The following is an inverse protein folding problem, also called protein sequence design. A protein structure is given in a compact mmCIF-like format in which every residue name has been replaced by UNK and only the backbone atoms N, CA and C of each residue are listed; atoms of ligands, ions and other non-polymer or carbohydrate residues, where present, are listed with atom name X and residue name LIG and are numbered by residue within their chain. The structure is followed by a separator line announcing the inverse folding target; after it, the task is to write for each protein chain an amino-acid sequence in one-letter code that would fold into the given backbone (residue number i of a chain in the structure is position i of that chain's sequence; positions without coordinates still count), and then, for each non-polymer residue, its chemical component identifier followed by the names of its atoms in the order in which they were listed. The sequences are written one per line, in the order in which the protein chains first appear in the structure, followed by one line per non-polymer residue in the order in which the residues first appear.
data_IF_677119236650
#
_entry.id   IF_677119236650
#
_cell.length_a   1.000
_cell.length_b   1.000
_cell.length_c   1.000
_cell.angle_alpha   90.00
_cell.angle_beta   90.00
_cell.angle_gamma   90.00
#
_symmetry.space_group_name_H-M   'P 1'
#
loop_
_entity.id
_entity.type
_entity.pdbx_description
1 polymer ?
#
# COMPACT_ATOMS: atom_id res chain seq x y z
N UNK A 1 -22.88 -23.26 -0.11
CA UNK A 1 -21.83 -22.20 -0.66
C UNK A 1 -20.59 -21.83 -0.85
N UNK A 2 -19.91 -23.44 -0.33
CA UNK A 2 -18.56 -23.89 0.35
C UNK A 2 -17.37 -22.74 -1.28
N UNK A 3 -18.01 -22.63 -2.38
CA UNK A 3 -17.45 -22.32 -3.35
C UNK A 3 -17.21 -21.23 -3.41
N UNK A 4 -18.52 -20.31 -3.20
CA UNK A 4 -18.11 -18.61 -3.03
C UNK A 4 -17.40 -18.45 -2.00
N UNK A 5 -17.10 -19.61 -0.84
CA UNK A 5 -16.46 -19.00 0.72
C UNK A 5 -14.88 -18.78 -0.16
N UNK A 6 -14.70 -20.01 -0.54
CA UNK A 6 -13.11 -19.92 -0.98
C UNK A 6 -12.80 -19.19 -2.52
N UNK A 7 -13.87 -18.68 -3.26
CA UNK A 7 -13.62 -17.92 -3.87
C UNK A 7 -13.30 -16.34 -3.49
N UNK A 8 -14.34 -15.89 -2.14
CA UNK A 8 -13.88 -14.64 -1.65
C UNK A 8 -12.82 -14.47 -0.73
N UNK A 9 -12.50 -15.69 -0.20
CA UNK A 9 -11.37 -15.93 0.60
C UNK A 9 -10.52 -16.14 -0.07
N UNK A 10 -10.27 -16.39 -1.25
CA UNK A 10 -8.58 -16.55 -2.44
C UNK A 10 -8.59 -14.97 -2.72
N UNK A 11 -9.94 -14.26 -3.05
CA UNK A 11 -9.37 -12.96 -3.33
C UNK A 11 -9.02 -11.70 -2.59
N UNK A 12 -9.54 -12.31 -1.00
CA UNK A 12 -9.00 -11.36 0.22
C UNK A 12 -7.29 -11.79 0.10
N UNK A 13 -6.78 -13.13 0.70
CA UNK A 13 -5.63 -12.95 0.40
C UNK A 13 -4.65 -12.78 -0.30
N UNK A 14 -5.05 -12.62 -1.57
CA UNK A 14 -4.27 -12.14 -2.86
C UNK A 14 -4.16 -10.64 -2.41
N UNK A 15 -5.30 -9.98 -2.01
CA UNK A 15 -5.25 -8.69 -1.77
C UNK A 15 -4.50 -8.31 -0.55
N UNK A 16 -4.47 -8.90 0.28
CA UNK A 16 -3.53 -8.53 1.51
C UNK A 16 -2.26 -9.10 1.26
N UNK A 17 -2.34 -9.79 0.23
CA UNK A 17 -0.66 -9.95 -0.48
C UNK A 17 0.11 -8.73 -0.90
N UNK A 18 -1.11 -8.57 -2.08
CA UNK A 18 -0.99 -6.95 -2.68
C UNK A 18 -0.32 -6.02 -2.11
N UNK A 19 -1.55 -5.84 -0.83
CA UNK A 19 -1.35 -4.49 -0.09
C UNK A 19 0.44 -4.29 0.37
N UNK A 20 0.47 -5.85 1.34
CA UNK A 20 2.14 -6.02 2.09
C UNK A 20 3.37 -5.97 1.16
N UNK A 21 2.82 -6.37 0.50
CA UNK A 21 4.15 -6.23 -0.69
C UNK A 21 3.66 -4.19 -1.16
N UNK A 22 3.10 -3.85 -1.38
CA UNK A 22 3.12 -2.45 -1.51
C UNK A 22 3.31 -1.76 -0.12
N UNK A 23 3.35 -2.03 0.37
CA UNK A 23 3.47 -1.49 2.13
C UNK A 23 5.25 -1.62 2.00
N UNK A 24 6.01 -2.79 1.50
CA UNK A 24 6.90 -2.53 1.66
C UNK A 24 7.99 -1.78 1.00
N UNK A 25 6.83 -2.03 -0.56
CA UNK A 25 7.33 -0.97 -1.62
C UNK A 25 7.81 0.62 -1.20
N UNK A 26 6.55 1.10 -0.05
CA UNK A 26 6.13 2.17 0.70
C UNK A 26 7.29 2.48 1.08
N UNK A 27 7.64 1.56 1.92
CA UNK A 27 8.73 1.88 3.20
C UNK A 27 10.14 1.96 2.59
N UNK A 28 10.38 1.09 1.15
CA UNK A 28 11.62 1.11 0.32
C UNK A 28 11.81 2.57 0.24
N UNK A 29 10.82 3.04 -0.29
CA UNK A 29 10.64 4.70 -1.24
C UNK A 29 11.06 5.49 0.31
N UNK A 30 10.60 5.58 1.07
CA UNK A 30 10.52 6.44 2.64
C UNK A 30 12.17 6.39 2.70
N UNK A 31 12.91 5.21 2.48
CA UNK A 31 14.12 4.85 3.41
C UNK A 31 15.04 5.57 1.89
N UNK A 32 14.70 5.52 1.11
CA UNK A 32 15.58 6.26 -0.21
C UNK A 32 15.41 7.19 -0.68
N UNK A 33 14.34 8.05 0.43
CA UNK A 33 14.12 9.36 -0.10
C UNK A 33 14.80 10.45 1.30
N UNK A 34 15.21 9.49 2.13
CA UNK A 34 16.10 10.07 2.96
C UNK A 34 17.80 9.60 3.39
N UNK A 35 18.01 8.90 2.25
CA UNK A 35 19.37 8.78 2.15
C UNK A 35 19.87 8.98 1.00
N UNK A 36 18.96 9.97 0.29
CA UNK A 36 19.84 10.76 -0.76
C UNK A 36 19.95 9.53 -2.19
N UNK A 37 19.77 8.82 -3.15
CA UNK A 37 19.95 7.87 -3.76
C UNK A 37 20.34 8.54 -5.23
N UNK A 38 20.99 7.69 -6.02
CA UNK A 38 21.40 7.87 -7.24
C UNK A 38 20.00 8.15 -8.17
N UNK A 39 19.82 9.09 -8.55
CA UNK A 39 18.38 8.93 -9.43
C UNK A 39 18.44 8.13 -10.63
N UNK A 40 19.40 8.01 -11.34
CA UNK A 40 19.63 7.06 -12.49
C UNK A 40 20.19 5.56 -12.26
N UNK A 41 20.11 4.96 -10.85
CA UNK A 41 19.60 3.75 -10.76
C UNK A 41 18.51 2.89 -11.30
N UNK A 42 18.71 2.30 -11.95
CA UNK A 42 17.10 1.40 -12.85
C UNK A 42 16.21 1.26 -11.23
N UNK A 43 16.83 0.68 -10.12
CA UNK A 43 15.49 0.56 -9.07
C UNK A 43 14.89 1.29 -7.98
N UNK A 44 15.89 2.44 -7.92
CA UNK A 44 15.11 3.69 -7.48
C UNK A 44 14.30 4.13 -8.48
N UNK A 45 14.70 4.03 -9.84
CA UNK A 45 13.44 4.84 -11.15
C UNK A 45 12.48 4.02 -10.84
N UNK A 46 12.18 2.87 -10.87
CA UNK A 46 10.97 1.55 -11.06
C UNK A 46 10.31 2.01 -9.10
N UNK A 47 11.28 2.09 -8.47
CA UNK A 47 10.58 2.27 -7.18
C UNK A 47 9.48 3.78 -7.07
N UNK A 48 10.45 4.66 -8.01
CA UNK A 48 9.85 6.01 -7.83
C UNK A 48 8.44 5.58 -8.65
N UNK A 49 8.20 5.44 -9.88
CA UNK A 49 8.00 5.04 -10.84
C UNK A 49 6.04 4.37 -10.50
N UNK A 50 6.67 3.66 -9.42
CA UNK A 50 5.44 2.40 -8.89
C UNK A 50 4.85 3.40 -8.15
N UNK A 51 5.03 4.49 -7.22
CA UNK A 51 4.90 4.80 -5.84
C UNK A 51 4.34 6.51 -6.47
N UNK A 52 5.59 6.84 -6.94
CA UNK A 52 4.87 8.33 -7.55
C UNK A 52 3.16 8.68 -7.74
N UNK A 53 2.78 7.65 -8.45
CA UNK A 53 1.00 8.31 -8.63
C UNK A 53 0.25 8.22 -7.65
N UNK A 54 0.65 7.48 -6.46
CA UNK A 54 -0.55 7.26 -5.09
C UNK A 54 0.29 8.26 -4.22
N UNK A 55 2.17 8.24 -4.14
CA UNK A 55 1.90 9.81 -3.11
C UNK A 55 1.76 10.79 -3.81
N UNK A 56 2.20 11.31 -5.05
CA UNK A 56 1.53 12.46 -5.84
C UNK A 56 -0.01 12.74 -5.17
N UNK A 57 -1.21 11.79 -5.32
CA UNK A 57 -2.23 12.11 -5.51
C UNK A 57 -2.47 12.07 -3.54
N UNK A 58 -1.27 11.46 -3.10
CA UNK A 58 -1.86 12.40 -1.72
C UNK A 58 -1.43 13.61 -1.18
N UNK A 59 -0.34 14.07 -1.68
CA UNK A 59 0.04 15.42 -1.39
C UNK A 59 -0.78 16.06 -2.32
N UNK A 60 -1.21 16.22 -3.30
CA UNK A 60 -2.39 17.13 -4.21
C UNK A 60 -3.81 17.26 -3.28
N UNK A 61 -3.89 16.41 -2.38
CA UNK A 61 -5.17 15.83 -1.60
C UNK A 61 -5.23 16.79 0.11
N UNK A 62 -3.98 16.43 0.12
CA UNK A 62 -3.90 16.37 1.80
C UNK A 62 -2.33 17.05 2.29
N UNK A 63 -1.99 18.16 2.73
CA UNK A 63 -1.09 19.09 3.84
C UNK A 63 -0.14 18.04 4.07
N UNK A 64 0.80 17.27 3.13
CA UNK A 64 1.90 16.44 4.17
C UNK A 64 2.99 16.64 4.21
N UNK A 65 3.62 17.74 3.77
CA UNK A 65 4.76 18.36 3.70
C UNK A 65 4.89 19.24 4.52
N UNK A 66 5.65 19.00 5.83
CA UNK A 66 6.34 20.12 6.87
C UNK A 66 7.44 20.27 6.93
N UNK A 67 8.01 21.44 6.75
CA UNK A 67 9.54 21.89 7.23
C UNK A 67 10.52 20.85 6.48
N UNK A 68 9.81 20.75 5.10
CA UNK A 68 10.74 19.94 4.40
C UNK A 68 10.60 18.76 4.27
N UNK A 69 9.95 17.89 5.31
CA UNK A 69 9.67 16.45 5.49
C UNK A 69 8.25 15.85 5.16
N UNK A 70 8.56 14.95 3.58
CA UNK A 70 7.49 14.64 3.44
C UNK A 70 6.68 13.52 3.85
N UNK A 71 5.66 13.30 4.59
CA UNK A 71 4.75 12.59 5.52
C UNK A 71 3.63 12.19 4.20
N UNK A 72 3.84 12.21 3.33
CA UNK A 72 2.78 10.86 1.97
C UNK A 72 2.84 9.50 2.24
N UNK A 73 4.17 8.93 2.62
CA UNK A 73 4.66 7.27 2.63
C UNK A 73 3.98 6.95 4.25
N UNK A 74 3.74 8.28 5.27
CA UNK A 74 2.90 7.67 5.94
C UNK A 74 1.52 7.52 5.81
N UNK A 75 0.93 8.36 5.54
CA UNK A 75 -0.66 8.49 5.54
C UNK A 75 -0.86 7.15 4.42
N UNK A 76 0.00 7.13 3.19
CA UNK A 76 -0.15 5.84 2.54
C UNK A 76 -0.05 4.09 3.85
N UNK A 77 0.94 4.64 3.99
CA UNK A 77 1.11 3.27 5.33
C UNK A 77 0.25 3.26 5.61
N UNK A 78 -0.64 4.05 6.64
CA UNK A 78 -1.59 3.81 7.53
C UNK A 78 -2.95 3.43 6.82
N UNK A 79 -3.13 4.46 5.89
CA UNK A 79 -4.33 4.12 4.54
C UNK A 79 -4.15 2.12 4.53
N UNK A 80 -3.04 1.91 4.30
CA UNK A 80 -3.12 0.33 3.80
C UNK A 80 -3.26 -0.57 4.95
N UNK A 81 -2.83 0.05 6.32
CA UNK A 81 -3.17 -0.69 7.23
C UNK A 81 -4.43 -0.58 7.78
N UNK A 82 -5.34 0.54 7.56
CA UNK A 82 -6.67 0.08 7.59
C UNK A 82 -7.19 -0.52 6.73
N UNK A 83 -6.73 -0.22 5.69
CA UNK A 83 -7.19 -1.72 4.24
C UNK A 83 -7.32 -3.40 4.41
N UNK A 84 -6.22 -3.22 5.23
CA UNK A 84 -5.85 -5.32 5.49
C UNK A 84 -6.84 -5.08 6.71
N UNK A 85 -6.79 -4.21 7.87
CA UNK A 85 -7.65 -4.32 8.74
C UNK A 85 -9.24 -4.63 8.89
N UNK A 86 -9.54 -3.70 7.65
CA UNK A 86 -10.98 -3.07 7.33
C UNK A 86 -11.31 -4.55 6.21
N UNK A 87 -10.79 -4.02 5.20
CA UNK A 87 -11.32 -4.42 3.76
C UNK A 87 -11.76 -6.18 4.10
N UNK A 88 -10.10 -6.53 4.02
CA UNK A 88 -9.45 -7.66 3.95
C UNK A 88 -10.24 -8.44 4.97
N UNK A 89 -10.00 -7.89 6.31
CA UNK A 89 -10.76 -8.49 7.63
C UNK A 89 -12.24 -9.11 7.16
N UNK A 90 -12.88 -8.05 6.35
CA UNK A 90 -14.53 -7.91 6.40
C UNK A 90 -14.52 -8.69 5.18
N UNK A 91 -13.97 -8.93 4.37
CA UNK A 91 -14.02 -9.73 3.19
C UNK A 91 -13.41 -11.27 4.08
N UNK A 92 -12.69 -11.37 4.40
CA UNK A 92 -12.52 -13.23 5.34
C UNK A 92 -13.53 -13.34 5.72
N UNK A 93 -14.52 -12.49 6.61
CA UNK A 93 -15.34 -12.62 7.54
C UNK A 93 -16.60 -13.17 6.65
N UNK A 94 -16.99 -12.39 5.01
CA UNK A 94 -17.59 -12.89 4.25
C UNK A 94 -17.49 -14.14 4.13
N UNK A 95 -16.47 -14.35 3.14
CA UNK A 95 -16.05 -15.73 3.10
C UNK A 95 -16.48 -17.14 3.95
N UNK A 96 -15.96 -16.19 5.20
CA UNK A 96 -16.34 -17.79 6.45
C UNK A 96 -17.62 -18.19 6.19
N UNK A 97 -18.42 -16.83 6.37
CA UNK A 97 -20.36 -17.44 6.13
C UNK A 97 -20.91 -17.81 5.19
N UNK A 98 -20.09 -17.90 4.12
CA UNK A 98 -20.40 -18.51 3.05
C UNK A 98 -19.97 -19.58 2.10
N UNK A 99 -19.32 -20.04 3.42
CA UNK A 99 -18.02 -21.15 3.07
C UNK A 99 -18.98 -22.20 3.58
#
# INVERSE_FOLDING_TARGET
MFAFGHLIGALASILDLALTIYMWVIIARALLSWVNPDPYNPIVRMLYSVTEPVLGWVRSRVPVVFGGLDLAPLVVLLAIVFLQRFLVATLFELARRLS
#
